data_IF_733950353829
#
_entry.id   IF_733950353829
#
_cell.length_a   1.000
_cell.length_b   1.000
_cell.length_c   1.000
_cell.angle_alpha   90.00
_cell.angle_beta   90.00
_cell.angle_gamma   90.00
#
_symmetry.space_group_name_H-M   'P 1'
#
loop_
_entity.id
_entity.type
_entity.pdbx_description
1 polymer ?
#
# COMPACT_ATOMS: atom_id res chain seq x y z
N UNK A 1 -12.44 27.97 5.08
CA UNK A 1 -11.17 27.54 4.73
C UNK A 1 -11.14 25.94 5.37
N UNK A 2 -10.82 24.89 4.63
CA UNK A 2 -11.14 23.70 5.30
C UNK A 2 -10.01 23.02 4.83
N UNK A 3 -9.07 22.71 6.30
CA UNK A 3 -7.48 22.59 6.37
C UNK A 3 -7.00 20.47 6.17
N UNK A 4 -8.32 20.11 5.32
CA UNK A 4 -8.01 18.36 5.35
C UNK A 4 -7.25 18.00 3.87
N UNK A 5 -6.73 19.09 3.22
CA UNK A 5 -5.82 18.28 2.10
C UNK A 5 -4.76 18.32 2.29
N UNK A 6 -4.06 18.47 3.30
CA UNK A 6 -2.08 18.44 3.37
C UNK A 6 -1.94 17.07 3.55
N UNK A 7 -2.86 15.85 3.98
CA UNK A 7 -2.46 15.15 4.25
C UNK A 7 -1.86 14.06 2.93
N UNK A 8 -3.44 13.96 2.02
CA UNK A 8 -3.29 13.34 0.89
C UNK A 8 -2.04 13.63 -0.22
N UNK A 9 -1.45 14.71 -0.18
CA UNK A 9 0.05 14.52 -0.86
C UNK A 9 1.12 14.34 -0.59
N UNK A 10 1.12 14.21 1.47
CA UNK A 10 2.06 13.42 1.72
C UNK A 10 1.69 11.77 1.61
N UNK A 11 0.90 11.20 1.69
CA UNK A 11 0.74 9.87 1.95
C UNK A 11 1.29 9.82 0.63
N UNK A 12 0.20 10.24 -1.03
CA UNK A 12 0.90 9.14 -1.95
C UNK A 12 2.54 9.75 -2.62
N UNK A 13 3.11 10.69 -1.65
CA UNK A 13 4.74 10.99 -1.86
C UNK A 13 5.19 10.08 -0.72
N UNK A 14 4.85 9.87 0.33
CA UNK A 14 5.52 8.84 0.53
C UNK A 14 5.40 7.18 0.32
N UNK A 15 3.98 7.03 -0.61
CA UNK A 15 4.25 5.84 -0.82
C UNK A 15 5.04 5.58 -2.03
N UNK A 16 5.34 6.21 -3.47
CA UNK A 16 6.10 6.45 -4.15
C UNK A 16 7.52 6.24 -3.86
N UNK A 17 7.90 6.92 -2.27
CA UNK A 17 9.07 6.82 -1.92
C UNK A 17 8.93 5.13 -1.15
N UNK A 18 8.50 4.61 -0.32
CA UNK A 18 8.06 3.27 0.02
C UNK A 18 8.62 2.02 -1.06
N UNK A 19 7.75 2.46 -2.30
CA UNK A 19 7.99 1.47 -3.28
C UNK A 19 9.51 1.53 -4.40
N UNK A 20 10.09 2.79 -4.13
CA UNK A 20 11.38 2.51 -4.43
C UNK A 20 12.48 2.25 -3.41
N UNK A 21 12.40 2.33 -2.17
CA UNK A 21 13.28 2.53 -1.03
C UNK A 21 13.07 1.41 -0.01
N UNK A 22 11.93 0.31 -0.06
CA UNK A 22 11.44 -0.75 0.68
C UNK A 22 11.12 0.34 2.05
N UNK A 23 10.82 1.05 2.21
CA UNK A 23 10.38 1.70 3.60
C UNK A 23 10.20 0.49 4.81
N UNK A 24 8.74 -0.29 4.30
CA UNK A 24 7.97 -0.80 4.80
C UNK A 24 8.39 -2.06 5.01
N UNK A 25 9.84 -2.80 4.36
CA UNK A 25 10.26 -3.76 4.61
C UNK A 25 11.18 -3.14 6.19
N UNK A 26 12.00 -1.89 5.50
CA UNK A 26 12.95 -1.57 6.83
C UNK A 26 12.38 -1.04 8.20
N UNK A 27 11.00 -0.99 8.45
CA UNK A 27 10.01 -0.39 9.18
C UNK A 27 10.28 -1.99 10.02
N UNK A 28 9.48 -2.89 9.14
CA UNK A 28 8.86 -4.42 9.91
C UNK A 28 10.28 -5.02 10.46
N UNK A 29 11.72 -5.03 9.63
CA UNK A 29 12.68 -5.31 10.51
C UNK A 29 13.31 -3.99 11.71
N UNK A 30 12.91 -3.02 12.04
CA UNK A 30 13.32 -2.12 12.80
C UNK A 30 12.14 -2.58 13.95
N UNK A 31 11.03 -2.75 13.82
CA UNK A 31 10.12 -3.21 15.40
C UNK A 31 10.30 -4.55 15.19
N UNK A 32 10.48 -5.38 14.65
CA UNK A 32 10.60 -7.24 14.65
C UNK A 32 11.98 -6.93 15.84
N UNK A 33 13.65 -6.16 15.64
CA UNK A 33 14.89 -6.03 16.44
C UNK A 33 14.36 -5.57 17.69
N UNK A 34 13.52 -4.19 17.66
CA UNK A 34 13.14 -3.62 19.01
C UNK A 34 12.56 -4.69 19.51
N UNK A 35 11.53 -5.83 19.41
CA UNK A 35 10.77 -6.97 19.90
C UNK A 35 11.77 -7.92 20.66
N UNK A 36 12.92 -8.29 19.59
CA UNK A 36 14.25 -9.13 19.92
C UNK A 36 15.19 -8.93 20.80
N UNK A 37 15.34 -7.54 20.83
CA UNK A 37 16.28 -7.15 21.87
C UNK A 37 16.10 -6.57 23.39
N UNK A 38 14.61 -6.64 23.97
CA UNK A 38 13.89 -6.94 24.70
C UNK A 38 14.49 -6.08 26.19
N UNK A 39 13.82 -4.72 26.18
CA UNK A 39 13.55 -4.33 26.95
C UNK A 39 12.38 -3.11 26.70
N UNK A 40 10.72 -3.04 27.35
CA UNK A 40 9.62 -2.37 26.71
C UNK A 40 8.20 -2.83 26.21
N UNK A 41 7.37 -2.46 25.80
CA UNK A 41 6.26 -2.52 25.50
C UNK A 41 6.11 -3.35 23.97
N UNK A 42 7.73 -3.01 23.62
CA UNK A 42 7.15 -4.35 22.14
C UNK A 42 7.30 -5.85 22.73
N UNK A 43 7.92 -6.04 23.59
CA UNK A 43 8.06 -7.57 23.93
C UNK A 43 6.36 -8.17 23.78
N UNK A 44 5.36 -7.37 24.18
CA UNK A 44 4.36 -8.48 23.80
C UNK A 44 3.93 -8.41 22.62
N UNK A 45 4.47 -7.96 21.93
CA UNK A 45 4.17 -8.53 20.09
C UNK A 45 4.82 -9.34 19.97
N UNK A 46 5.86 -10.00 20.66
CA UNK A 46 6.62 -11.20 20.24
C UNK A 46 5.67 -12.29 20.21
N UNK A 47 4.92 -12.91 20.67
CA UNK A 47 3.74 -13.83 20.70
C UNK A 47 3.17 -13.77 19.04
N UNK A 48 2.94 -12.53 18.76
CA UNK A 48 2.99 -12.55 17.30
C UNK A 48 2.96 -12.46 16.28
N UNK A 49 4.37 -12.12 16.51
CA UNK A 49 6.05 -12.02 15.55
C UNK A 49 5.85 -13.76 15.09
N UNK A 50 6.23 -14.08 16.24
CA UNK A 50 6.56 -15.98 16.05
C UNK A 50 5.24 -16.09 15.28
N UNK A 51 3.62 -16.08 15.84
CA UNK A 51 2.94 -16.60 15.02
C UNK A 51 2.21 -16.47 13.70
N UNK A 52 3.47 -14.89 13.49
CA UNK A 52 3.19 -14.41 12.17
C UNK A 52 3.77 -15.07 11.17
N UNK A 53 3.44 -16.15 10.00
CA UNK A 53 4.39 -16.37 9.51
C UNK A 53 4.91 -15.55 8.08
N UNK A 54 4.54 -14.56 8.44
CA UNK A 54 4.99 -13.35 7.27
C UNK A 54 5.85 -12.40 7.21
N UNK A 55 5.82 -11.40 6.87
CA UNK A 55 7.32 -9.58 7.01
C UNK A 55 6.42 -9.31 8.62
N UNK A 56 7.41 -9.04 9.32
CA UNK A 56 6.56 -8.51 10.48
C UNK A 56 6.48 -7.01 10.16
N UNK A 57 6.43 -6.36 8.60
CA UNK A 57 5.87 -4.97 8.59
C UNK A 57 4.79 -5.08 8.33
N UNK A 58 3.56 -6.29 8.07
CA UNK A 58 2.46 -6.71 7.92
C UNK A 58 1.83 -6.94 8.93
N UNK A 59 2.37 -6.73 10.39
CA UNK A 59 1.68 -6.88 11.65
C UNK A 59 1.38 -4.70 11.93
N UNK A 60 2.81 -4.11 12.10
CA UNK A 60 2.51 -3.15 12.37
C UNK A 60 1.78 -2.00 11.90
N UNK A 61 2.79 -2.22 10.47
CA UNK A 61 2.25 -1.05 9.35
C UNK A 61 0.71 -1.31 8.49
N UNK A 62 1.26 -2.96 8.06
CA UNK A 62 0.07 -2.87 7.22
C UNK A 62 -1.59 -2.43 7.59
N UNK A 63 -2.21 -2.61 9.21
CA UNK A 63 -3.26 -1.85 9.78
C UNK A 63 -3.43 -0.38 9.90
N UNK A 64 -1.90 0.34 9.95
CA UNK A 64 -2.24 1.44 10.06
C UNK A 64 -2.32 2.17 8.37
N UNK A 65 -1.85 1.48 7.48
CA UNK A 65 -2.12 1.44 5.69
C UNK A 65 -3.41 1.34 5.65
N UNK A 66 -4.32 0.17 6.20
CA UNK A 66 -5.56 -0.32 5.57
C UNK A 66 -5.91 0.58 6.34
N UNK A 67 -6.34 1.33 7.48
CA UNK A 67 -6.99 2.25 7.88
C UNK A 67 -7.11 3.38 7.61
N UNK A 68 -5.94 4.01 6.57
CA UNK A 68 -6.06 5.26 6.17
C UNK A 68 -6.64 5.18 4.75
N UNK A 69 -5.98 4.05 3.81
CA UNK A 69 -6.80 3.47 2.77
C UNK A 69 -8.39 3.33 2.53
N UNK A 70 -9.01 3.16 3.78
CA UNK A 70 -10.25 2.47 3.89
C UNK A 70 -10.97 4.04 4.26
N UNK A 71 -10.46 5.17 5.42
CA UNK A 71 -11.25 6.02 5.13
C UNK A 71 -11.15 7.14 4.24
N UNK A 72 -9.65 7.12 3.38
CA UNK A 72 -9.48 7.94 1.97
C UNK A 72 -10.82 6.97 1.14
N UNK A 73 -10.73 6.05 1.21
CA UNK A 73 -11.86 5.41 0.26
C UNK A 73 -13.18 5.73 0.14
N UNK A 74 -13.80 5.80 1.84
CA UNK A 74 -14.81 6.14 1.98
C UNK A 74 -15.33 7.47 2.03
N UNK A 75 -14.09 8.12 2.34
CA UNK A 75 -14.15 9.92 2.12
C UNK A 75 -14.52 10.31 0.85
N UNK A 76 -13.29 9.68 -0.07
CA UNK A 76 -13.49 10.04 -1.33
C UNK A 76 -15.02 9.22 -2.36
N UNK A 77 -15.46 8.66 -1.75
CA UNK A 77 -16.85 7.69 -2.72
C UNK A 77 -17.99 8.90 -1.82
N UNK A 78 -17.69 9.63 -0.85
CA UNK A 78 -18.94 10.56 -0.23
C UNK A 78 -18.71 12.25 -0.21
N UNK A 79 -17.57 12.42 -0.89
CA UNK A 79 -16.79 13.48 -1.43
C UNK A 79 -16.66 13.88 -2.83
N UNK A 80 -16.23 12.84 -3.59
CA UNK A 80 -15.96 13.19 -4.72
C UNK A 80 -16.93 12.89 -5.93
N UNK A 81 -17.46 13.66 -6.57
CA UNK A 81 -18.62 13.43 -7.32
C UNK A 81 -18.45 12.69 -9.08
N UNK A 82 -17.11 12.35 -9.31
CA UNK A 82 -16.71 11.87 -10.11
C UNK A 82 -16.92 10.45 -10.47
N UNK A 83 -17.47 9.91 -11.13
CA UNK A 83 -17.64 8.46 -11.32
C UNK A 83 -16.55 7.64 -11.80
N UNK A 84 -15.45 8.64 -12.66
CA UNK A 84 -14.44 8.10 -13.22
C UNK A 84 -13.19 8.47 -12.54
N UNK A 85 -13.39 8.97 -11.75
CA UNK A 85 -12.22 8.71 -10.46
C UNK A 85 -12.62 7.49 -9.20
N UNK A 86 -14.06 7.62 -9.35
CA UNK A 86 -13.88 5.97 -8.08
C UNK A 86 -13.61 4.83 -9.27
N UNK A 87 -13.80 4.75 -10.16
CA UNK A 87 -13.50 3.78 -10.99
C UNK A 87 -11.85 3.33 -10.98
N UNK A 88 -11.35 4.42 -11.41
CA UNK A 88 -9.71 4.77 -11.42
C UNK A 88 -9.04 4.29 -9.86
N UNK A 89 -10.00 4.56 -9.03
CA UNK A 89 -9.01 4.25 -7.28
C UNK A 89 -9.83 3.25 -7.11
N UNK A 90 -11.07 1.97 -7.91
CA UNK A 90 -11.22 1.44 -7.17
C UNK A 90 -10.42 0.01 -8.21
N UNK A 91 -9.50 0.08 -9.53
CA UNK A 91 -9.13 -0.89 -10.03
C UNK A 91 -7.48 -0.35 -9.66
N UNK A 92 -7.06 0.93 -9.29
CA UNK A 92 -5.81 0.51 -8.95
C UNK A 92 -5.83 -0.15 -7.18
N UNK A 93 -6.62 0.49 -6.42
CA UNK A 93 -7.08 -0.12 -5.14
C UNK A 93 -7.18 -2.16 -5.15
N UNK A 94 -7.49 -2.67 -6.40
CA UNK A 94 -7.20 -3.90 -6.10
C UNK A 94 -5.98 -4.61 -7.07
N UNK A 95 -5.19 -3.72 -7.95
CA UNK A 95 -4.01 -4.23 -7.94
C UNK A 95 -3.02 -4.09 -6.79
N UNK A 96 -3.19 -3.21 -6.35
CA UNK A 96 -2.15 -2.80 -4.79
C UNK A 96 -2.56 -4.10 -3.38
N UNK A 97 -4.05 -4.48 -3.76
CA UNK A 97 -4.59 -5.80 -3.20
C UNK A 97 -4.25 -7.07 -3.09
N UNK A 98 -3.89 -6.83 -4.73
CA UNK A 98 -3.35 -7.60 -5.22
C UNK A 98 -1.16 -8.03 -5.10
N UNK A 99 -1.34 -6.77 -5.18
CA UNK A 99 0.52 -6.63 -4.75
C UNK A 99 0.67 -7.34 -3.32
N UNK A 100 0.07 -6.90 -2.52
CA UNK A 100 -0.21 -7.26 -0.90
C UNK A 100 0.06 -8.63 -0.66
N UNK A 101 -0.64 -9.20 -1.17
CA UNK A 101 -1.39 -10.54 -1.55
C UNK A 101 -0.23 -11.52 -1.93
N UNK A 102 0.83 -11.43 -3.03
CA UNK A 102 1.81 -11.32 -3.54
C UNK A 102 3.28 -11.28 -2.45
N UNK A 103 2.89 -10.29 -1.41
CA UNK A 103 4.16 -9.72 -0.29
C UNK A 103 3.98 -10.76 0.64
N UNK A 104 2.83 -11.10 1.14
CA UNK A 104 2.28 -11.68 2.09
C UNK A 104 2.82 -13.37 1.38
N UNK A 105 2.58 -13.69 0.12
CA UNK A 105 3.19 -15.07 -0.11
C UNK A 105 4.84 -15.36 -0.33
N UNK A 106 5.25 -14.13 -0.92
CA UNK A 106 6.88 -13.82 -0.66
C UNK A 106 7.01 -14.69 1.48
N UNK A 107 6.70 -13.90 1.96
CA UNK A 107 7.26 -13.62 3.45
C UNK A 107 6.44 -15.12 3.90
N UNK A 108 6.39 -15.65 3.59
CA UNK A 108 5.93 -16.91 3.85
C UNK A 108 6.75 -18.05 3.07
N UNK A 109 7.39 -18.06 1.57
CA UNK A 109 8.41 -19.04 1.20
C UNK A 109 10.16 -18.54 1.76
N UNK A 110 10.24 -16.85 2.25
CA UNK A 110 11.30 -16.67 2.77
C UNK A 110 11.58 -17.19 4.59
N UNK A 111 10.35 -16.88 5.24
CA UNK A 111 10.57 -17.68 6.21
C UNK A 111 10.33 -19.24 6.89
N UNK A 112 10.20 -19.73 5.15
CA UNK A 112 10.58 -21.04 5.05
C UNK A 112 9.42 -22.22 5.13
N UNK A 113 7.52 -21.13 5.87
CA UNK A 113 6.85 -21.85 6.12
C UNK A 113 6.31 -22.69 4.68
N UNK A 114 6.35 -21.91 3.27
CA UNK A 114 5.85 -22.63 2.04
C UNK A 114 7.62 -23.24 1.74
N UNK A 115 8.04 -24.58 1.66
CA UNK A 115 9.22 -24.97 0.77
C UNK A 115 8.44 -25.22 -0.75
N UNK A 116 9.89 -24.19 -1.63
CA UNK A 116 9.89 -24.48 -2.82
C UNK A 116 10.58 -25.86 -3.97
N UNK A 117 11.64 -26.14 -2.45
CA UNK A 117 11.91 -26.85 -2.97
C UNK A 117 11.66 -28.65 -4.17
N UNK A 118 12.20 -28.81 -5.15
CA UNK A 118 12.00 -30.12 -6.17
C UNK A 118 10.50 -29.59 -6.74
N UNK A 119 10.09 -27.96 -7.18
CA UNK A 119 9.77 -27.56 -8.02
C UNK A 119 10.77 -27.56 -9.28
N UNK A 120 10.02 -27.88 -10.42
CA UNK A 120 10.91 -27.11 -11.93
C UNK A 120 11.53 -26.07 -12.45
N UNK A 121 11.39 -25.13 -11.74
CA UNK A 121 11.97 -23.63 -11.50
C UNK A 121 12.99 -23.83 -10.07
N UNK A 122 13.98 -23.13 -10.07
CA UNK A 122 15.11 -22.49 -9.56
C UNK A 122 13.93 -21.43 -8.58
N UNK A 123 14.22 -22.00 -7.38
CA UNK A 123 13.61 -20.63 -5.96
C UNK A 123 13.74 -19.67 -6.48
N UNK A 124 15.06 -18.84 -6.64
CA UNK A 124 15.38 -17.82 -7.27
C UNK A 124 14.88 -17.09 -8.17
N UNK A 125 14.30 -18.29 -9.28
CA UNK A 125 13.61 -17.59 -10.21
C UNK A 125 12.32 -17.31 -9.98
N UNK A 126 11.46 -18.20 -8.99
CA UNK A 126 10.18 -18.18 -8.40
C UNK A 126 9.89 -17.03 -7.80
N UNK A 127 10.76 -16.61 -6.61
CA UNK A 127 11.14 -15.19 -6.27
C UNK A 127 11.09 -14.29 -7.03
N UNK A 128 12.22 -14.18 -8.41
CA UNK A 128 12.28 -13.25 -8.90
C UNK A 128 11.30 -12.43 -9.87
N UNK A 129 10.50 -13.60 -10.26
CA UNK A 129 9.73 -13.61 -11.00
C UNK A 129 8.25 -12.57 -10.06
N UNK A 130 7.92 -13.04 -8.60
CA UNK A 130 6.71 -13.01 -8.15
C UNK A 130 7.31 -11.59 -7.46
N UNK A 131 8.58 -10.91 -7.09
CA UNK A 131 8.79 -9.24 -6.95
C UNK A 131 8.57 -8.74 -7.99
N UNK A 132 9.13 -9.09 -9.26
CA UNK A 132 8.85 -8.28 -10.29
C UNK A 132 7.03 -8.16 -10.73
N UNK A 133 6.55 -8.71 -10.39
CA UNK A 133 5.01 -9.04 -10.54
C UNK A 133 4.32 -8.18 -9.72
N UNK A 134 4.70 -8.59 -8.07
CA UNK A 134 4.25 -7.46 -7.13
C UNK A 134 4.44 -6.24 -7.66
N UNK A 135 5.77 -5.60 -7.47
CA UNK A 135 6.15 -4.36 -8.30
C UNK A 135 5.83 -3.76 -8.97
N UNK A 136 5.21 -4.48 -9.86
CA UNK A 136 4.37 -4.28 -11.25
C UNK A 136 3.41 -3.59 -11.06
N UNK A 137 2.65 -4.70 -10.36
CA UNK A 137 1.18 -4.13 -9.27
C UNK A 137 0.71 -3.16 -8.58
N UNK A 138 1.67 -2.87 -7.98
CA UNK A 138 1.98 -2.13 -7.06
C UNK A 138 1.92 -0.62 -7.84
N UNK A 139 2.93 -0.49 -9.12
CA UNK A 139 3.08 0.60 -9.55
C UNK A 139 1.94 1.03 -10.13
N UNK A 140 1.59 -0.26 -11.27
CA UNK A 140 -0.15 0.08 -11.73
C UNK A 140 -1.09 0.61 -10.91
N UNK A 141 -0.97 -0.33 -9.40
CA UNK A 141 -1.73 0.63 -8.24
C UNK A 141 -2.24 1.85 -8.55
N UNK A 142 -0.84 2.00 -7.85
CA UNK A 142 -0.65 4.02 -7.79
C UNK A 142 -1.00 5.09 -9.04
N UNK A 143 -0.30 4.14 -10.15
CA UNK A 143 -0.91 5.37 -11.12
C UNK A 143 -2.29 5.20 -11.71
N UNK A 144 -3.10 4.31 -11.69
CA UNK A 144 -4.62 4.19 -11.64
C UNK A 144 -4.82 4.85 -10.49
N UNK A 145 -4.82 5.13 -9.36
CA UNK A 145 -4.83 6.14 -8.14
C UNK A 145 -5.04 7.78 -8.71
N UNK A 146 -3.56 7.73 -9.29
CA UNK A 146 -3.16 8.72 -9.75
C UNK A 146 -4.25 9.45 -10.39
N UNK A 147 -4.15 8.80 -11.49
CA UNK A 147 -5.13 9.08 -12.42
C UNK A 147 -6.71 9.63 -12.24
N UNK A 148 -7.13 8.97 -11.52
CA UNK A 148 -8.73 8.92 -10.59
C UNK A 148 -8.85 10.45 -10.10
N UNK A 149 -7.63 10.83 -9.68
CA UNK A 149 -7.73 12.05 -8.53
C UNK A 149 -7.11 13.19 -9.63
N UNK A 150 -6.37 12.63 -10.62
CA UNK A 150 -6.20 13.69 -11.93
C UNK A 150 -7.62 14.10 -12.53
N UNK A 151 -7.96 12.80 -12.68
CA UNK A 151 -9.48 13.09 -13.43
C UNK A 151 -10.62 14.25 -12.73
N UNK A 152 -10.57 13.80 -11.34
CA UNK A 152 -11.30 14.86 -10.73
C UNK A 152 -10.59 15.77 -10.36
N UNK A 153 -9.22 16.56 -10.42
CA UNK A 153 -8.86 17.81 -10.57
C UNK A 153 -9.38 18.62 -11.39
N UNK A 154 -9.14 18.07 -12.53
CA UNK A 154 -9.43 18.42 -13.54
C UNK A 154 -11.04 19.11 -13.65
N UNK A 155 -11.90 17.99 -13.56
CA UNK A 155 -13.03 18.63 -13.49
C UNK A 155 -13.54 19.53 -12.19
N UNK A 156 -12.78 19.81 -11.19
CA UNK A 156 -13.00 20.84 -9.95
C UNK A 156 -12.06 22.38 -11.13
N UNK A 157 -11.58 22.19 -11.81
CA UNK A 157 -10.91 23.07 -12.52
C UNK A 157 -12.15 23.93 -13.43
N UNK A 158 -12.55 22.56 -14.24
CA UNK A 158 -13.64 22.93 -14.87
C UNK A 158 -15.19 23.54 -14.42
N UNK A 159 -15.67 23.32 -13.55
CA UNK A 159 -16.53 23.90 -12.74
C UNK A 159 -16.07 25.19 -12.24
N UNK A 160 -14.97 25.18 -11.69
CA UNK A 160 -14.56 26.84 -11.00
C UNK A 160 -14.55 27.73 -12.49
N UNK A 161 -14.27 27.64 -13.46
CA UNK A 161 -13.93 28.46 -14.32
C UNK A 161 -15.36 28.46 -15.18
N UNK A 162 -16.05 27.73 -14.94
CA UNK A 162 -17.52 28.04 -15.20
C UNK A 162 -18.52 28.89 -14.38
N UNK A 163 -17.94 28.88 -13.39
CA UNK A 163 -18.27 29.62 -12.19
C UNK A 163 -18.09 31.57 -12.30
N UNK A 164 -16.59 31.69 -12.60
CA UNK A 164 -16.35 32.46 -12.98
C UNK A 164 -17.11 33.32 -14.11
N UNK A 165 -16.88 32.61 -15.43
CA UNK A 165 -16.84 33.57 -16.41
C UNK A 165 -18.63 33.52 -16.61
N UNK A 166 -20.11 33.61 -15.48
CA UNK A 166 -21.03 33.62 -15.29
C UNK A 166 -21.37 34.59 -14.05
N UNK A 167 -20.30 35.10 -13.28
CA UNK A 167 -20.30 35.95 -12.61
C UNK A 167 -19.64 37.55 -13.09
#
# INVERSE_FOLDING_TARGET
>A
MRSHGCCLPAFFTFLSMDDGAKIHERLGSFFRELAEEGDGVFTVFQPVLEAASTYSWQIFVLPVFLFFAFFILLWGFNNISVRETHRWILLGGFFIAIGLGLDYFEGLVDNGVIDLEGRPLSVNTIEHYQRVLEEFLEMTGFICILRGLWVNLMSLESQIRLSLHRS
#
